data_IF_336912957309
#
_entry.id   IF_336912957309
#
_cell.length_a   1.000
_cell.length_b   1.000
_cell.length_c   1.000
_cell.angle_alpha   90.00
_cell.angle_beta   90.00
_cell.angle_gamma   90.00
#
_symmetry.space_group_name_H-M   'P 1'
#
loop_
_entity.id
_entity.type
_entity.pdbx_description
1 polymer ?
#
# COMPACT_ATOMS: atom_id res chain seq x y z
N UNK A 1 1.91 -57.18 15.20
CA UNK A 1 2.43 -55.94 15.89
C UNK A 1 3.84 -55.18 14.57
N UNK A 2 3.28 -54.03 13.92
CA UNK A 2 3.82 -53.26 13.10
C UNK A 2 5.18 -52.67 13.91
N UNK A 3 6.51 -53.45 12.98
CA UNK A 3 7.57 -51.88 13.34
C UNK A 3 7.71 -50.76 13.02
N UNK A 4 7.55 -50.08 14.00
CA UNK A 4 7.98 -48.76 13.97
C UNK A 4 9.39 -48.64 13.51
N UNK A 5 9.44 -47.59 12.75
CA UNK A 5 11.19 -47.30 12.68
C UNK A 5 11.59 -46.44 13.82
N UNK A 6 12.33 -46.76 14.75
CA UNK A 6 13.38 -45.70 15.60
C UNK A 6 14.01 -44.60 14.96
N UNK A 7 13.67 -43.88 15.38
CA UNK A 7 13.75 -42.36 15.04
C UNK A 7 15.52 -42.38 14.88
N UNK A 8 16.41 -41.87 13.81
CA UNK A 8 17.57 -41.86 14.18
C UNK A 8 18.10 -40.92 14.78
N UNK A 9 19.26 -40.89 15.70
CA UNK A 9 19.42 -39.80 16.85
C UNK A 9 20.24 -39.06 15.74
N UNK A 10 19.89 -38.08 15.09
CA UNK A 10 21.10 -37.23 14.77
C UNK A 10 21.76 -36.49 15.78
N UNK A 11 23.15 -36.54 15.18
CA UNK A 11 24.48 -35.74 16.13
C UNK A 11 23.98 -34.88 16.52
N UNK A 12 24.44 -33.86 17.72
CA UNK A 12 24.24 -32.84 18.20
C UNK A 12 24.71 -32.02 17.55
N UNK A 13 24.41 -30.68 16.46
CA UNK A 13 25.02 -29.73 15.99
C UNK A 13 26.29 -28.88 16.27
N UNK A 14 27.23 -28.40 15.86
CA UNK A 14 28.40 -28.15 16.39
C UNK A 14 27.83 -26.69 16.27
N UNK A 15 28.53 -25.58 17.43
CA UNK A 15 28.23 -24.40 17.37
C UNK A 15 28.22 -23.61 16.19
N UNK A 16 28.73 -23.88 15.45
CA UNK A 16 28.69 -23.33 14.41
C UNK A 16 27.81 -23.64 13.28
N UNK A 17 27.49 -24.54 13.14
CA UNK A 17 26.34 -24.99 12.50
C UNK A 17 24.88 -24.53 12.51
N UNK A 18 25.33 -24.19 14.39
CA UNK A 18 23.67 -23.72 14.55
C UNK A 18 24.04 -22.50 14.38
N UNK A 19 24.95 -21.33 14.64
CA UNK A 19 24.89 -20.39 13.73
C UNK A 19 24.77 -19.83 12.26
N UNK A 20 25.29 -20.92 11.55
CA UNK A 20 25.17 -21.03 9.96
C UNK A 20 23.51 -20.90 9.27
N UNK A 21 23.00 -22.29 10.83
CA UNK A 21 21.35 -22.60 10.78
C UNK A 21 20.59 -21.23 10.98
N UNK A 22 21.33 -20.82 11.96
CA UNK A 22 20.23 -19.54 12.20
C UNK A 22 20.54 -18.15 11.26
N UNK A 23 21.36 -17.92 10.89
CA UNK A 23 21.91 -17.49 9.68
C UNK A 23 21.07 -17.35 8.73
N UNK A 24 21.09 -18.73 8.52
CA UNK A 24 19.60 -19.08 6.94
C UNK A 24 18.40 -19.02 7.87
N UNK A 25 17.93 -19.55 8.51
CA UNK A 25 16.47 -18.80 8.63
C UNK A 25 16.14 -17.51 9.13
N UNK A 26 16.99 -16.72 9.54
CA UNK A 26 16.91 -15.27 10.00
C UNK A 26 17.19 -14.67 8.44
N UNK A 27 17.57 -15.25 7.21
CA UNK A 27 17.57 -14.38 6.08
C UNK A 27 16.50 -14.02 5.71
N UNK A 28 16.69 -12.61 5.37
CA UNK A 28 15.30 -11.07 5.10
C UNK A 28 15.18 -12.38 3.57
N UNK A 29 15.55 -12.57 2.81
CA UNK A 29 15.25 -13.45 1.46
C UNK A 29 14.39 -14.59 1.98
N UNK A 30 14.02 -15.25 2.76
CA UNK A 30 13.10 -15.96 3.13
C UNK A 30 11.75 -15.63 3.89
N UNK A 31 12.28 -14.29 4.73
CA UNK A 31 10.91 -13.63 4.95
C UNK A 31 10.29 -12.27 3.99
N UNK A 32 10.91 -12.47 2.59
CA UNK A 32 10.21 -11.09 1.79
C UNK A 32 8.79 -11.62 1.34
N UNK A 33 7.89 -11.04 1.12
CA UNK A 33 6.80 -11.53 0.49
C UNK A 33 6.59 -11.85 -0.62
N UNK A 34 6.34 -12.69 -0.81
CA UNK A 34 6.08 -12.88 -2.65
C UNK A 34 5.53 -11.90 -3.71
N UNK A 35 6.03 -11.74 -4.84
CA UNK A 35 5.82 -10.42 -5.89
C UNK A 35 4.41 -10.78 -5.73
N UNK A 36 3.64 -11.32 -5.64
CA UNK A 36 2.19 -11.62 -5.62
C UNK A 36 1.45 -11.39 -4.69
N UNK A 37 2.03 -11.23 -3.40
CA UNK A 37 1.85 -10.86 -1.83
C UNK A 37 2.17 -9.52 -1.80
N UNK A 38 3.27 -9.09 -2.06
CA UNK A 38 3.28 -7.86 -2.33
C UNK A 38 2.10 -7.04 -3.45
N UNK A 39 1.84 -7.26 -5.19
CA UNK A 39 0.56 -6.85 -5.66
C UNK A 39 -0.06 -6.93 -5.03
N UNK A 40 -1.11 -8.28 -3.86
CA UNK A 40 -2.41 -8.06 -2.87
C UNK A 40 -2.46 -7.47 -1.86
N UNK A 41 -1.02 -6.82 -1.51
CA UNK A 41 -1.04 -5.89 -0.23
C UNK A 41 -1.62 -4.80 -0.76
N UNK A 42 -0.62 -4.00 -1.95
CA UNK A 42 -0.75 -2.61 -2.44
C UNK A 42 -2.08 -2.62 -3.17
N UNK A 43 -2.75 -3.61 -3.32
CA UNK A 43 -3.93 -3.50 -3.78
C UNK A 43 -5.34 -3.23 -2.15
N UNK A 44 -4.79 -4.16 -1.42
CA UNK A 44 -5.14 -4.10 -0.27
C UNK A 44 -5.23 -2.32 0.20
N UNK A 45 -4.13 -2.06 0.33
CA UNK A 45 -4.27 -0.74 0.71
C UNK A 45 -4.67 0.72 -0.08
N UNK A 46 -4.35 0.33 -1.73
CA UNK A 46 -5.20 1.12 -2.49
C UNK A 46 -6.85 1.27 -2.16
N UNK A 47 -7.50 -0.08 -2.26
CA UNK A 47 -8.71 -0.42 -2.05
C UNK A 47 -9.45 0.28 -0.73
N UNK A 48 -8.58 -0.25 0.79
CA UNK A 48 -8.79 0.90 1.95
C UNK A 48 -8.97 1.85 1.69
N UNK A 49 -7.41 2.78 1.34
CA UNK A 49 -7.99 4.44 1.18
C UNK A 49 -9.00 4.61 0.43
N UNK A 50 -9.52 4.06 -0.81
CA UNK A 50 -10.54 4.37 -1.77
C UNK A 50 -11.69 4.55 -0.89
N UNK A 51 -12.03 3.23 -0.54
CA UNK A 51 -12.76 3.10 0.53
C UNK A 51 -13.09 3.99 1.93
N UNK A 52 -12.43 4.22 2.72
CA UNK A 52 -12.37 5.23 3.30
C UNK A 52 -12.30 6.71 2.48
N UNK A 53 -12.09 7.24 2.09
CA UNK A 53 -11.91 8.10 1.10
C UNK A 53 -13.91 8.39 0.52
N UNK A 54 -14.15 7.55 -0.17
CA UNK A 54 -15.52 7.33 -0.19
C UNK A 54 -16.56 7.04 0.83
N UNK A 55 -16.44 6.64 1.98
CA UNK A 55 -16.83 6.71 3.30
C UNK A 55 -17.18 8.43 4.15
N UNK A 56 -15.98 8.96 3.90
CA UNK A 56 -16.07 10.51 4.20
C UNK A 56 -16.42 11.21 3.53
N UNK A 57 -16.72 10.94 2.25
CA UNK A 57 -17.26 11.87 0.91
C UNK A 57 -18.70 11.42 1.26
N UNK A 58 -19.05 10.39 1.36
CA UNK A 58 -20.84 9.95 1.21
C UNK A 58 -20.83 10.71 2.93
N UNK A 59 -21.01 10.48 3.75
CA UNK A 59 -20.63 11.55 5.02
C UNK A 59 -20.85 12.89 5.12
N UNK A 60 -19.98 13.10 4.42
CA UNK A 60 -20.48 14.69 3.77
C UNK A 60 -21.53 15.41 2.63
N UNK A 61 -21.85 14.11 2.33
CA UNK A 61 -22.88 14.65 1.41
C UNK A 61 -24.23 15.26 1.64
N UNK A 62 -23.94 16.37 1.35
CA UNK A 62 -24.90 17.62 1.86
C UNK A 62 -24.73 19.28 1.93
N UNK A 63 -25.74 20.14 1.75
CA UNK A 63 -24.92 21.48 1.52
C UNK A 63 -24.13 22.04 3.33
N UNK A 64 -25.03 21.20 4.01
CA UNK A 64 -24.32 21.54 5.30
C UNK A 64 -22.85 21.26 5.92
N UNK A 65 -22.26 22.41 6.43
CA UNK A 65 -20.63 21.91 7.13
C UNK A 65 -21.08 21.03 8.13
N UNK A 66 -20.21 19.63 7.53
CA UNK A 66 -19.94 18.76 8.74
C UNK A 66 -18.22 19.20 8.85
N UNK A 67 -17.79 17.71 9.83
CA UNK A 67 -16.40 17.94 9.93
C UNK A 67 -15.48 17.30 8.76
N UNK A 68 -15.95 16.99 8.08
CA UNK A 68 -15.44 16.26 6.77
C UNK A 68 -15.70 17.60 5.72
N UNK A 69 -16.01 18.42 5.52
CA UNK A 69 -15.92 19.52 4.80
C UNK A 69 -14.42 19.77 4.42
N UNK A 70 -13.72 20.27 5.08
CA UNK A 70 -12.73 20.65 4.66
C UNK A 70 -11.84 19.35 4.17
N UNK A 71 -12.12 18.18 3.87
CA UNK A 71 -11.83 16.89 3.04
C UNK A 71 -12.65 17.29 1.45
N UNK A 72 -13.76 17.69 1.88
CA UNK A 72 -14.51 18.10 0.51
C UNK A 72 -13.75 19.09 -0.22
N UNK A 73 -13.44 20.29 0.35
CA UNK A 73 -12.95 21.41 -0.31
C UNK A 73 -11.60 21.12 -0.76
N UNK A 74 -10.34 20.25 -0.25
CA UNK A 74 -9.21 19.74 -0.38
C UNK A 74 -9.53 18.94 -1.80
N UNK A 75 -10.62 18.30 -1.90
CA UNK A 75 -10.85 17.36 -2.92
C UNK A 75 -11.07 17.85 -3.82
N UNK A 76 -11.86 19.12 -3.47
CA UNK A 76 -12.69 19.66 -5.18
C UNK A 76 -11.29 20.63 -5.42
N UNK A 77 -10.23 21.27 -5.00
CA UNK A 77 -9.28 22.06 -5.12
C UNK A 77 -8.01 21.23 -5.69
N UNK A 78 -8.01 19.88 -5.60
CA UNK A 78 -7.02 19.36 -6.25
C UNK A 78 -7.80 18.92 -7.84
N UNK A 79 -8.74 18.54 -7.51
CA UNK A 79 -9.87 17.58 -8.68
C UNK A 79 -9.75 18.93 -9.68
N UNK A 80 -10.02 20.34 -9.32
CA UNK A 80 -10.01 21.28 -10.74
C UNK A 80 -8.30 21.81 -10.60
N UNK A 81 -7.34 21.83 -9.96
CA UNK A 81 -6.11 22.17 -10.46
C UNK A 81 -5.44 20.70 -11.83
N UNK A 82 -6.13 19.44 -11.37
CA UNK A 82 -5.51 18.29 -12.16
C UNK A 82 -6.72 18.54 -13.60
N UNK A 83 -7.61 18.47 -13.58
CA UNK A 83 -9.01 18.64 -14.66
C UNK A 83 -8.84 20.10 -15.45
N UNK A 84 -8.42 21.41 -14.76
CA UNK A 84 -8.61 22.80 -15.35
C UNK A 84 -7.24 23.29 -15.47
N UNK A 85 -7.09 24.05 -16.51
CA UNK A 85 -5.74 24.83 -16.82
C UNK A 85 -5.82 26.14 -15.54
N UNK A 86 -4.85 25.85 -15.18
CA UNK A 86 -4.01 26.98 -13.97
C UNK A 86 -3.79 27.99 -14.40
N UNK A 87 -4.22 28.88 -13.79
CA UNK A 87 -4.19 30.84 -14.68
C UNK A 87 -3.04 31.03 -15.50
N UNK A 88 -2.08 30.33 -15.28
CA UNK A 88 -0.56 30.42 -15.71
C UNK A 88 -0.32 29.86 -16.96
N UNK A 89 -0.75 28.56 -17.50
CA UNK A 89 -1.36 28.00 -18.63
C UNK A 89 -2.44 28.59 -19.23
N UNK A 90 -3.35 29.19 -18.66
CA UNK A 90 -4.64 29.76 -19.30
C UNK A 90 -3.93 31.34 -20.36
N UNK A 91 -2.85 32.06 -19.11
CA UNK A 91 -2.62 32.96 -19.84
C UNK A 91 -1.36 32.37 -21.35
N UNK A 92 -0.53 31.19 -20.64
CA UNK A 92 0.38 31.04 -21.45
C UNK A 92 -0.17 30.66 -23.23
N UNK A 93 -1.43 30.30 -23.11
CA UNK A 93 -2.51 30.05 -24.24
C UNK A 93 -2.77 30.85 -24.73
N UNK A 94 -3.03 32.16 -24.25
CA UNK A 94 -3.80 33.49 -24.65
C UNK A 94 -2.64 33.80 -25.49
N UNK A 95 -1.22 33.99 -24.70
CA UNK A 95 -0.09 34.75 -25.62
C UNK A 95 0.15 33.92 -26.82
N UNK A 96 -0.01 32.53 -26.73
CA UNK A 96 -0.27 31.75 -28.21
C UNK A 96 -1.06 31.37 -29.05
N UNK A 97 -1.93 32.91 -28.77
CA UNK A 97 -3.50 32.81 -29.30
C UNK A 97 -4.18 31.43 -29.45
N UNK A 98 -4.21 30.43 -28.52
CA UNK A 98 -4.83 29.44 -28.74
C UNK A 98 -6.37 29.36 -28.10
N UNK A 99 -6.36 30.33 -28.00
CA UNK A 99 -7.59 30.47 -26.52
C UNK A 99 -8.45 32.10 -26.79
#
# INVERSE_FOLDING_TARGET
MAHHPTPQIHPIPTEEVQQRLKRRLQTPKAMAPAPRQRQIQVLSWAASLGLSAYVVLFADFGTEKNCYTPIREWFQEKRKGFWSLSEQEKQDLKDQGKL
#
